data_IF_796121166143
#
_entry.id   IF_796121166143
#
_cell.length_a   1.000
_cell.length_b   1.000
_cell.length_c   1.000
_cell.angle_alpha   90.00
_cell.angle_beta   90.00
_cell.angle_gamma   90.00
#
_symmetry.space_group_name_H-M   'P 1'
#
loop_
_entity.id
_entity.type
_entity.pdbx_description
1 polymer ?
#
# COMPACT_ATOMS: atom_id res chain seq x y z
N UNK A 1 43.35 -3.92 14.70
CA UNK A 1 43.97 -3.31 15.74
C UNK A 1 42.70 -2.32 15.65
N UNK A 2 42.05 -1.87 16.82
CA UNK A 2 40.88 -1.84 17.04
C UNK A 2 40.94 -0.05 16.64
N UNK A 3 40.24 0.63 16.00
CA UNK A 3 39.71 1.72 15.62
C UNK A 3 38.48 2.26 16.88
N UNK A 4 39.32 3.29 17.19
CA UNK A 4 39.07 3.99 19.09
C UNK A 4 37.68 4.58 18.51
N UNK A 5 36.40 4.30 18.55
CA UNK A 5 35.24 5.79 18.62
C UNK A 5 35.55 6.44 19.19
N UNK A 6 35.96 7.69 19.23
CA UNK A 6 36.19 8.92 19.98
C UNK A 6 34.34 9.09 20.50
N UNK A 7 34.23 8.64 21.77
CA UNK A 7 32.90 9.21 22.83
C UNK A 7 33.01 10.44 23.01
N UNK A 8 32.59 11.64 22.50
CA UNK A 8 32.73 12.69 22.60
C UNK A 8 32.09 12.97 24.35
N UNK A 9 33.05 13.02 25.24
CA UNK A 9 32.91 13.18 26.19
C UNK A 9 31.74 14.18 27.16
N UNK A 10 31.13 14.77 26.46
CA UNK A 10 30.23 15.69 26.95
C UNK A 10 29.65 15.55 28.92
N UNK A 11 30.81 16.17 29.64
CA UNK A 11 30.56 16.12 30.77
C UNK A 11 28.79 16.57 31.51
N UNK A 12 28.36 15.70 31.47
CA UNK A 12 27.04 16.23 31.95
C UNK A 12 27.00 16.34 33.70
N UNK A 13 25.97 17.34 33.42
CA UNK A 13 26.37 18.26 35.53
C UNK A 13 25.13 16.84 35.59
N UNK A 14 25.05 15.70 36.74
CA UNK A 14 23.81 15.43 37.46
C UNK A 14 24.00 14.74 38.12
N UNK A 15 23.40 14.86 39.36
CA UNK A 15 23.42 14.19 40.87
C UNK A 15 23.58 13.17 40.49
N UNK A 16 24.11 12.22 41.33
CA UNK A 16 24.20 10.57 41.40
C UNK A 16 22.83 9.78 42.07
N UNK A 17 21.72 10.58 42.49
CA UNK A 17 20.10 10.01 42.56
C UNK A 17 19.83 10.05 40.77
N UNK A 18 20.10 11.08 40.07
CA UNK A 18 19.17 11.32 38.99
C UNK A 18 19.49 10.87 37.85
N UNK A 19 21.15 10.01 37.85
CA UNK A 19 21.80 8.93 37.18
C UNK A 19 21.49 7.65 37.77
N UNK A 20 21.26 7.62 38.60
CA UNK A 20 20.42 6.15 39.34
C UNK A 20 19.27 6.42 38.32
N UNK A 21 18.22 7.01 38.41
CA UNK A 21 17.38 6.91 38.23
C UNK A 21 16.92 7.19 36.45
N UNK A 22 17.80 7.45 35.73
CA UNK A 22 18.19 7.51 34.46
C UNK A 22 18.50 5.73 34.14
N UNK A 23 19.32 5.11 34.42
CA UNK A 23 19.51 4.26 33.88
C UNK A 23 18.46 3.22 34.83
N UNK A 24 17.81 3.23 35.84
CA UNK A 24 16.47 2.22 36.02
C UNK A 24 15.92 1.98 34.79
N UNK A 25 15.86 3.83 33.91
CA UNK A 25 14.83 3.49 33.00
C UNK A 25 15.42 3.40 31.79
N UNK A 26 16.68 2.82 31.60
CA UNK A 26 17.39 2.37 30.62
C UNK A 26 17.90 3.60 29.77
N UNK A 27 18.12 4.56 29.81
CA UNK A 27 18.22 6.02 29.25
C UNK A 27 19.77 6.72 29.72
N UNK A 28 20.24 6.73 28.71
CA UNK A 28 21.62 7.69 29.32
C UNK A 28 21.54 9.30 29.30
N UNK A 29 22.20 9.40 30.54
CA UNK A 29 21.84 10.95 30.87
C UNK A 29 22.88 12.18 29.90
N UNK A 30 23.61 11.25 29.18
CA UNK A 30 24.06 12.44 28.31
C UNK A 30 22.86 12.58 27.00
N UNK A 31 22.10 12.11 26.97
CA UNK A 31 21.28 12.25 26.08
C UNK A 31 20.12 13.36 26.38
N UNK A 32 19.97 13.64 27.74
CA UNK A 32 18.84 13.59 28.35
C UNK A 32 18.98 15.73 28.05
N UNK A 33 18.40 16.35 27.45
CA UNK A 33 18.97 17.67 27.61
C UNK A 33 18.48 18.85 28.97
N UNK A 34 19.91 19.14 29.69
CA UNK A 34 19.31 19.65 31.33
C UNK A 34 18.62 21.05 31.46
N UNK A 35 17.94 20.99 32.27
CA UNK A 35 17.12 22.57 32.07
C UNK A 35 17.83 23.20 33.66
N UNK A 36 18.92 22.94 34.47
CA UNK A 36 19.29 23.89 35.29
C UNK A 36 20.49 24.52 35.11
N UNK A 37 21.29 25.36 35.88
CA UNK A 37 22.41 26.27 35.85
C UNK A 37 23.47 25.01 34.83
N UNK A 38 24.45 25.62 34.17
CA UNK A 38 25.36 24.93 33.48
C UNK A 38 24.65 23.69 33.13
N UNK A 39 23.57 23.68 32.82
CA UNK A 39 23.28 22.47 31.95
C UNK A 39 22.62 21.38 32.41
N UNK A 40 22.63 21.35 33.77
CA UNK A 40 22.40 20.00 34.63
C UNK A 40 20.78 19.48 35.00
N UNK A 41 21.29 18.35 34.26
CA UNK A 41 19.81 17.23 33.93
C UNK A 41 19.67 17.00 35.71
N UNK A 42 17.79 17.25 35.89
CA UNK A 42 17.26 16.36 37.38
C UNK A 42 16.47 15.61 36.40
N UNK A 43 15.64 14.88 37.74
CA UNK A 43 14.73 14.35 37.30
C UNK A 43 13.46 14.40 36.43
N UNK A 44 13.14 15.81 36.87
CA UNK A 44 11.99 15.89 36.06
C UNK A 44 12.82 16.37 34.68
N UNK A 45 13.66 16.82 33.95
CA UNK A 45 13.79 16.08 32.77
C UNK A 45 14.54 15.13 31.90
N UNK A 46 14.29 14.15 32.88
CA UNK A 46 13.83 12.09 32.51
C UNK A 46 12.84 12.17 32.12
N UNK A 47 12.21 12.28 33.18
CA UNK A 47 10.57 12.35 33.01
C UNK A 47 9.80 12.56 31.79
N UNK A 48 9.96 14.06 31.81
CA UNK A 48 9.51 14.67 30.14
C UNK A 48 10.22 14.21 29.28
N UNK A 49 11.94 13.75 29.02
CA UNK A 49 12.57 12.97 28.05
C UNK A 49 11.43 11.28 27.75
N UNK A 50 11.67 10.76 28.60
CA UNK A 50 10.58 9.58 28.99
C UNK A 50 9.42 9.66 27.50
N UNK A 51 8.54 10.63 28.25
CA UNK A 51 7.08 11.15 27.99
C UNK A 51 7.27 11.44 26.32
N UNK A 52 8.41 12.40 26.21
CA UNK A 52 8.07 13.01 24.60
C UNK A 52 8.90 11.82 23.72
N UNK A 53 9.19 11.23 24.14
CA UNK A 53 10.10 9.45 23.06
C UNK A 53 8.95 8.45 23.21
N UNK A 54 8.07 8.65 24.03
CA UNK A 54 7.29 7.41 23.83
C UNK A 54 6.18 7.74 23.19
N UNK A 55 5.59 9.54 23.04
CA UNK A 55 4.44 9.61 21.93
C UNK A 55 5.22 9.87 20.71
N UNK A 56 6.85 9.94 20.44
CA UNK A 56 7.75 9.85 19.34
C UNK A 56 7.40 8.86 18.49
N UNK A 57 7.57 7.62 19.27
CA UNK A 57 7.75 6.21 18.96
C UNK A 57 6.50 5.66 18.56
N UNK A 58 5.09 6.01 18.87
CA UNK A 58 3.97 5.88 18.71
C UNK A 58 3.78 6.68 17.31
N UNK A 59 4.23 7.88 17.43
CA UNK A 59 3.62 8.42 15.83
C UNK A 59 4.77 7.86 14.91
N UNK A 60 5.35 7.84 14.65
CA UNK A 60 6.61 7.00 14.21
C UNK A 60 6.17 5.62 13.52
N UNK A 61 5.23 5.27 14.58
CA UNK A 61 4.71 3.68 14.00
C UNK A 61 3.64 3.60 12.64
N UNK A 62 3.24 4.72 12.22
CA UNK A 62 1.83 4.99 11.36
C UNK A 62 2.71 5.18 9.73
N UNK A 63 4.04 5.18 10.07
CA UNK A 63 4.56 5.20 8.16
C UNK A 63 4.31 3.48 7.99
N UNK A 64 3.59 3.36 6.95
CA UNK A 64 3.58 1.87 6.00
C UNK A 64 4.92 2.09 5.56
N UNK A 65 5.16 0.86 5.89
CA UNK A 65 7.24 0.48 6.19
C UNK A 65 6.97 0.36 4.06
N UNK A 66 7.44 0.85 3.44
CA UNK A 66 7.29 0.85 2.36
C UNK A 66 8.26 -0.50 1.59
N UNK A 67 7.50 -1.37 1.34
CA UNK A 67 8.25 -2.87 1.17
C UNK A 67 9.19 -2.20 0.19
N UNK A 68 10.49 -1.43 0.31
CA UNK A 68 12.15 -1.48 -0.13
C UNK A 68 12.69 -3.02 -0.74
N UNK A 69 12.01 -3.64 -1.85
CA UNK A 69 12.39 -4.97 -2.29
C UNK A 69 14.17 -4.47 -2.98
N UNK A 70 14.68 -5.32 -1.99
CA UNK A 70 16.08 -5.06 -1.92
C UNK A 70 16.50 -5.97 -3.28
N UNK A 71 17.12 -5.11 -4.76
CA UNK A 71 17.72 -6.62 -5.43
C UNK A 71 18.58 -7.32 -4.85
N UNK A 72 18.79 -8.45 -5.11
CA UNK A 72 20.22 -9.01 -4.43
C UNK A 72 21.43 -8.98 -5.35
N UNK A 73 21.27 -8.54 -6.37
CA UNK A 73 22.15 -8.14 -7.22
C UNK A 73 22.13 -7.26 -8.03
N UNK A 74 23.26 -6.22 -8.80
CA UNK A 74 23.21 -5.76 -9.54
C UNK A 74 23.22 -5.95 -10.68
N UNK A 75 22.25 -5.14 -11.90
CA UNK A 75 22.13 -6.12 -13.62
C UNK A 75 22.75 -5.75 -14.06
N UNK A 76 24.00 -5.14 -13.65
CA UNK A 76 25.45 -5.20 -14.52
C UNK A 76 26.34 -6.13 -14.64
N UNK A 77 25.46 -7.06 -13.24
CA UNK A 77 27.09 -8.53 -13.02
C UNK A 77 26.47 -9.73 -14.28
N UNK A 78 25.25 -9.47 -15.01
CA UNK A 78 25.36 -10.32 -16.10
C UNK A 78 25.62 -10.11 -17.58
N UNK A 79 26.34 -8.81 -17.76
CA UNK A 79 26.47 -8.45 -18.75
C UNK A 79 25.85 -7.31 -19.19
N UNK A 80 26.26 -6.35 -20.40
CA UNK A 80 25.54 -5.35 -21.05
C UNK A 80 23.92 -4.59 -20.53
N UNK A 81 23.69 -3.54 -20.24
CA UNK A 81 22.69 -3.49 -19.86
C UNK A 81 22.13 -1.76 -20.33
N UNK A 82 20.74 -1.60 -20.76
CA UNK A 82 20.62 -0.70 -21.16
C UNK A 82 19.26 0.14 -20.21
N UNK A 83 19.42 1.61 -19.92
CA UNK A 83 18.50 1.91 -19.10
C UNK A 83 17.43 2.93 -19.99
N UNK A 84 16.02 2.45 -20.13
CA UNK A 84 15.23 2.90 -20.75
C UNK A 84 14.32 3.60 -19.63
N UNK A 85 13.73 4.50 -19.83
CA UNK A 85 12.45 5.34 -18.87
C UNK A 85 11.12 4.70 -19.41
N UNK A 86 10.54 4.31 -18.44
CA UNK A 86 9.10 4.21 -18.78
C UNK A 86 7.88 5.01 -19.08
N UNK A 87 7.20 4.83 -19.87
CA UNK A 87 6.38 5.57 -20.24
C UNK A 87 5.19 6.08 -18.95
N UNK A 88 5.01 7.67 -19.21
CA UNK A 88 3.97 8.20 -18.34
C UNK A 88 3.04 7.74 -17.49
N UNK A 89 2.54 6.58 -19.08
CA UNK A 89 1.05 5.85 -18.58
C UNK A 89 1.15 4.24 -17.13
N UNK A 90 2.28 4.00 -17.74
CA UNK A 90 3.04 3.15 -17.38
C UNK A 90 3.46 3.00 -16.04
N UNK A 91 4.18 4.22 -15.62
CA UNK A 91 4.34 4.65 -14.05
C UNK A 91 3.09 5.33 -13.52
N UNK A 92 2.36 5.81 -13.98
CA UNK A 92 0.67 6.10 -13.33
C UNK A 92 -0.06 4.26 -13.24
N UNK A 93 0.07 3.46 -14.04
CA UNK A 93 -0.58 2.27 -14.15
C UNK A 93 -0.42 1.43 -12.70
N UNK A 94 1.11 1.21 -12.89
CA UNK A 94 2.11 0.35 -11.31
C UNK A 94 1.48 0.38 -10.09
N UNK A 95 1.32 1.67 -9.85
CA UNK A 95 0.84 1.81 -8.29
C UNK A 95 -0.43 1.05 -8.05
N UNK A 96 -0.97 1.17 -9.24
CA UNK A 96 -3.06 1.02 -8.73
C UNK A 96 -2.79 -0.66 -8.65
N UNK A 97 -1.73 -1.09 -10.09
CA UNK A 97 -1.94 -2.73 -10.53
C UNK A 97 -1.33 -3.52 -9.03
N UNK A 98 0.02 -2.67 -8.63
CA UNK A 98 0.61 -3.04 -7.11
C UNK A 98 -0.80 -3.54 -6.46
N UNK A 99 -1.11 -2.11 -5.74
CA UNK A 99 -2.37 -2.15 -4.68
C UNK A 99 -3.43 -2.87 -5.10
N UNK A 100 -3.75 -3.28 -6.74
CA UNK A 100 -5.14 -3.92 -6.61
C UNK A 100 -4.38 -5.76 -6.60
N UNK A 101 -3.03 -5.80 -6.77
CA UNK A 101 -2.79 -7.34 -6.72
C UNK A 101 -2.28 -7.72 -4.74
N UNK A 102 -1.94 -6.86 -4.11
CA UNK A 102 -1.24 -6.91 -2.84
C UNK A 102 -2.74 -6.92 -1.75
N UNK A 103 -3.63 -6.51 -2.32
CA UNK A 103 -4.88 -5.90 -1.15
C UNK A 103 -6.43 -6.99 -1.59
N UNK A 104 -6.32 -7.23 -2.81
CA UNK A 104 -7.08 -8.03 -3.06
C UNK A 104 -7.03 -9.58 -3.51
N UNK A 105 -7.42 -10.55 -2.63
CA UNK A 105 -7.27 -11.83 -2.40
C UNK A 105 -7.90 -12.13 -3.89
N UNK A 106 -7.31 -12.27 -5.28
CA UNK A 106 -7.96 -12.43 -6.14
C UNK A 106 -7.86 -14.46 -6.61
N UNK A 107 -9.55 -14.42 -6.95
CA UNK A 107 -9.82 -16.14 -7.15
C UNK A 107 -10.11 -16.18 -8.78
N UNK A 108 -9.65 -16.84 -9.24
CA UNK A 108 -10.30 -17.36 -10.84
C UNK A 108 -11.31 -18.14 -11.30
N UNK A 109 -12.14 -18.19 -11.98
CA UNK A 109 -13.00 -19.24 -12.20
C UNK A 109 -13.01 -19.51 -14.07
N UNK A 110 -12.73 -20.59 -14.22
CA UNK A 110 -12.88 -20.16 -15.69
C UNK A 110 -14.58 -21.30 -16.23
N UNK A 111 -15.22 -21.91 -17.15
CA UNK A 111 -16.25 -22.08 -17.58
C UNK A 111 -16.20 -22.25 -18.90
N UNK A 112 -17.19 -22.80 -19.43
CA UNK A 112 -17.50 -23.07 -21.03
C UNK A 112 -18.88 -22.78 -20.78
N UNK A 113 -19.35 -21.82 -22.25
CA UNK A 113 -20.96 -21.65 -22.32
C UNK A 113 -21.03 -22.22 -24.07
N UNK A 114 -21.83 -22.97 -24.34
CA UNK A 114 -22.28 -22.80 -25.73
C UNK A 114 -22.95 -21.63 -26.32
N UNK A 115 -22.36 -20.92 -27.24
CA UNK A 115 -23.07 -19.65 -27.98
C UNK A 115 -23.41 -20.32 -29.73
N UNK A 116 -23.98 -21.39 -29.92
CA UNK A 116 -24.65 -21.42 -31.06
C UNK A 116 -25.70 -20.76 -31.64
N UNK A 117 -26.88 -20.73 -30.43
CA UNK A 117 -27.93 -20.06 -30.84
C UNK A 117 -27.61 -18.62 -30.54
N UNK A 118 -26.87 -17.94 -30.24
CA UNK A 118 -26.48 -16.95 -30.00
C UNK A 118 -26.04 -16.44 -31.51
N UNK A 119 -24.99 -17.02 -31.68
CA UNK A 119 -24.04 -16.70 -33.01
C UNK A 119 -25.32 -16.37 -34.08
N UNK A 120 -26.28 -17.83 -34.84
CA UNK A 120 -27.46 -18.04 -35.33
C UNK A 120 -28.19 -16.71 -35.95
N UNK A 121 -28.75 -16.00 -34.13
CA UNK A 121 -29.48 -14.83 -33.81
C UNK A 121 -28.69 -13.56 -34.22
N UNK A 122 -26.93 -13.59 -33.97
CA UNK A 122 -26.65 -12.62 -34.36
C UNK A 122 -26.03 -12.10 -36.36
N UNK A 123 -26.05 -13.59 -36.77
CA UNK A 123 -25.80 -13.81 -38.21
C UNK A 123 -27.02 -13.23 -38.85
N UNK A 124 -28.36 -13.62 -38.49
CA UNK A 124 -29.40 -13.30 -38.84
C UNK A 124 -30.12 -12.00 -38.77
N UNK A 125 -29.27 -10.88 -37.90
CA UNK A 125 -29.37 -9.49 -38.02
C UNK A 125 -29.03 -8.71 -39.23
N UNK A 126 -30.09 -8.34 -39.56
CA UNK A 126 -29.68 -7.27 -41.11
C UNK A 126 -30.45 -5.79 -41.13
N UNK A 127 -30.03 -5.14 -41.18
CA UNK A 127 -30.28 -3.78 -41.55
C UNK A 127 -31.63 -3.70 -42.37
N UNK A 128 -32.92 -3.14 -41.91
CA UNK A 128 -33.86 -3.28 -42.26
C UNK A 128 -34.14 -2.75 -43.84
N UNK A 129 -33.25 -1.63 -44.02
CA UNK A 129 -33.63 -0.52 -45.39
C UNK A 129 -32.24 -1.30 -46.11
N UNK A 130 -30.99 -1.61 -45.59
CA UNK A 130 -29.80 -1.84 -46.79
C UNK A 130 -30.04 -3.63 -47.00
N UNK A 131 -30.17 -4.19 -46.32
CA UNK A 131 -30.44 -6.11 -46.08
C UNK A 131 -28.95 -6.58 -46.06
N UNK A 132 -28.54 -5.29 -45.74
CA UNK A 132 -26.76 -5.78 -45.67
C UNK A 132 -27.05 -6.17 -44.46
N UNK A 133 -25.78 -7.16 -43.51
CA UNK A 133 -25.31 -7.48 -42.58
C UNK A 133 -24.90 -6.56 -41.19
N UNK A 134 -25.54 -6.65 -40.03
CA UNK A 134 -25.23 -5.82 -39.55
C UNK A 134 -23.76 -5.92 -38.60
N UNK A 135 -22.82 -5.33 -38.51
CA UNK A 135 -21.81 -5.50 -38.02
C UNK A 135 -21.72 -5.36 -36.76
N UNK A 136 -22.27 -6.56 -35.87
CA UNK A 136 -22.22 -6.15 -34.64
C UNK A 136 -21.71 -7.73 -33.80
N UNK A 137 -20.58 -7.21 -32.87
CA UNK A 137 -19.85 -8.35 -32.73
C UNK A 137 -20.15 -8.61 -31.51
N UNK A 138 -19.89 -10.43 -31.09
CA UNK A 138 -20.48 -11.21 -29.86
C UNK A 138 -20.34 -10.42 -28.60
N UNK A 139 -19.48 -9.45 -28.47
CA UNK A 139 -19.40 -8.51 -27.33
C UNK A 139 -20.44 -7.56 -26.59
N UNK A 140 -21.41 -7.49 -27.59
CA UNK A 140 -22.35 -6.47 -27.42
C UNK A 140 -23.66 -7.77 -26.72
N UNK A 141 -23.81 -9.09 -27.09
CA UNK A 141 -24.35 -10.16 -26.07
C UNK A 141 -24.31 -10.13 -24.84
N UNK A 142 -22.23 -10.21 -25.00
CA UNK A 142 -22.28 -10.85 -23.40
C UNK A 142 -22.24 -9.31 -22.33
N UNK A 143 -22.30 -8.21 -22.58
CA UNK A 143 -21.70 -7.20 -21.81
C UNK A 143 -23.73 -6.86 -21.57
N UNK A 144 -24.45 -7.19 -22.52
CA UNK A 144 -26.14 -7.56 -21.95
C UNK A 144 -26.10 -8.73 -21.40
N UNK A 145 -25.30 -9.87 -21.48
CA UNK A 145 -25.57 -11.16 -20.38
C UNK A 145 -24.91 -10.34 -19.22
N UNK A 146 -23.84 -10.19 -19.14
CA UNK A 146 -23.23 -9.60 -17.95
C UNK A 146 -24.28 -8.79 -16.80
N UNK A 147 -25.12 -7.35 -17.58
CA UNK A 147 -25.39 -6.48 -16.77
C UNK A 147 -26.69 -7.12 -16.41
N UNK A 148 -27.57 -8.40 -16.89
CA UNK A 148 -28.54 -8.64 -16.69
C UNK A 148 -28.23 -9.78 -15.13
N UNK A 149 -27.15 -10.47 -15.34
CA UNK A 149 -26.29 -11.11 -14.58
C UNK A 149 -26.08 -10.23 -13.03
N UNK A 150 -25.38 -9.10 -13.34
CA UNK A 150 -25.36 -8.27 -12.38
C UNK A 150 -26.73 -7.34 -11.60
N UNK A 151 -27.08 -7.51 -12.48
CA UNK A 151 -28.50 -7.16 -11.75
C UNK A 151 -29.13 -8.35 -10.67
N UNK A 152 -29.20 -9.94 -11.24
CA UNK A 152 -29.86 -10.58 -10.93
C UNK A 152 -28.92 -10.78 -9.25
N UNK A 153 -27.46 -10.70 -9.42
CA UNK A 153 -26.99 -10.94 -8.02
C UNK A 153 -26.02 -9.36 -7.61
N UNK A 154 -26.69 -8.91 -7.07
CA UNK A 154 -26.39 -7.61 -6.91
C UNK A 154 -24.85 -7.27 -6.15
N UNK A 155 -24.33 -8.65 -5.25
CA UNK A 155 -23.36 -8.43 -4.61
C UNK A 155 -21.75 -8.25 -5.27
N UNK A 156 -22.16 -9.17 -6.85
CA UNK A 156 -20.89 -8.98 -8.09
C UNK A 156 -20.55 -7.56 -8.17
N UNK A 157 -21.70 -6.83 -8.36
CA UNK A 157 -21.60 -5.51 -8.43
C UNK A 157 -21.61 -4.33 -6.99
N UNK A 158 -20.95 -4.79 -6.32
CA UNK A 158 -20.36 -3.81 -4.85
C UNK A 158 -18.88 -3.60 -4.89
N UNK A 159 -19.06 -2.80 -4.16
CA UNK A 159 -17.40 -2.53 -3.02
C UNK A 159 -17.42 -2.30 -1.97
N UNK A 160 -15.96 -3.04 -1.29
CA UNK A 160 -16.03 -2.99 -0.03
C UNK A 160 -15.28 -1.34 0.19
N UNK A 161 -15.89 -0.95 1.49
CA UNK A 161 -15.43 0.47 1.60
C UNK A 161 -14.86 0.46 2.84
N UNK A 162 -15.39 -0.86 4.00
CA UNK A 162 -14.64 -0.63 5.06
C UNK A 162 -14.83 -2.13 5.20
N UNK A 163 -14.08 -3.01 5.38
CA UNK A 163 -13.30 -4.38 6.08
C UNK A 163 -13.56 -4.21 7.69
N UNK A 164 -12.96 -2.92 8.20
CA UNK A 164 -12.85 -3.04 9.92
C UNK A 164 -14.65 -3.33 10.17
N UNK A 165 -15.33 -2.05 9.33
CA UNK A 165 -16.66 -2.05 9.99
C UNK A 165 -17.68 -2.94 9.37
N UNK A 166 -17.27 -3.63 8.31
CA UNK A 166 -18.13 -4.61 7.75
C UNK A 166 -19.16 -4.02 6.46
N UNK A 167 -18.89 -2.90 6.03
CA UNK A 167 -19.55 -2.10 5.28
C UNK A 167 -19.17 -2.40 3.45
N UNK A 168 -20.55 -2.50 2.79
CA UNK A 168 -20.79 -2.76 1.58
C UNK A 168 -21.36 -1.29 0.62
N UNK A 169 -20.92 -0.77 -0.38
CA UNK A 169 -21.42 -0.15 -1.58
C UNK A 169 -21.97 -1.49 -2.42
N UNK A 170 -23.66 -1.12 -2.41
CA UNK A 170 -24.06 -1.98 -3.33
C UNK A 170 -24.25 -0.63 -4.98
N UNK A 171 -23.52 -1.18 -5.98
CA UNK A 171 -23.91 -0.03 -7.26
C UNK A 171 -25.28 -0.39 -7.95
N UNK A 172 -26.10 0.86 -7.63
CA UNK A 172 -27.79 0.85 -8.43
C UNK A 172 -27.24 0.61 -10.06
N UNK A 173 -26.21 1.46 -10.40
CA UNK A 173 -25.80 1.77 -11.85
C UNK A 173 -24.81 0.91 -12.81
N UNK A 174 -25.31 0.18 -14.14
CA UNK A 174 -24.29 -0.57 -14.77
C UNK A 174 -23.62 -0.06 -15.79
N UNK A 175 -22.30 -0.08 -16.24
CA UNK A 175 -21.75 0.88 -17.40
C UNK A 175 -21.58 -0.60 -18.61
#
# INVERSE_FOLDING_TARGET
>A
MNDIIQKNNKNVLASPKTRKFARELGIDVKDVPGSKRLGRVIEKDIKEFVSININKNFSKKNEKEDIKIKNEYEHSEFGEVEIKEISRIKKIAAPHLVNSWTNIPHVTNHDEADITEMEEFRNSLMDIYTREKKKITPLAFIIKAVVSSLKKFPNFNSSIDDIENGKIILKKYYH
#
